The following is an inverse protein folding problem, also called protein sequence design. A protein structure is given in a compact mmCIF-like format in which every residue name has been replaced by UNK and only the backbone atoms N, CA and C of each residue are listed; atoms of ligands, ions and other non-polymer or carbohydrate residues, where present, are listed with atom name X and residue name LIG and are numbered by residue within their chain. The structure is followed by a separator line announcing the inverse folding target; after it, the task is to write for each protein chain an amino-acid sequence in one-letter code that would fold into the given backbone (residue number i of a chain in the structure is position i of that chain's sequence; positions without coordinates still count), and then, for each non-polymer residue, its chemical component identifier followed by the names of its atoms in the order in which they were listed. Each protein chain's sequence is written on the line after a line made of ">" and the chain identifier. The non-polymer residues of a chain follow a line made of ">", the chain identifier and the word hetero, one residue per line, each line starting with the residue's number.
data_IF_821665145863
#
_entry.id   IF_821665145863
#
_cell.length_a   1.000
_cell.length_b   1.000
_cell.length_c   1.000
_cell.angle_alpha   90.00
_cell.angle_beta   90.00
_cell.angle_gamma   90.00
#
_symmetry.space_group_name_H-M   'P 1'
#
loop_
_entity.id
_entity.type
_entity.pdbx_description
1 polymer ?
#
# COMPACT_ATOMS: atom_id res chain seq x y z
N UNK A 1 13.02 -37.39 -3.46
CA UNK A 1 12.18 -35.82 -3.73
C UNK A 1 11.00 -36.24 -3.11
N UNK A 2 10.90 -35.21 -2.14
CA UNK A 2 9.61 -35.15 -1.50
C UNK A 2 8.28 -34.30 -1.91
N UNK A 3 7.91 -34.74 -3.04
CA UNK A 3 6.37 -35.04 -3.35
C UNK A 3 5.32 -34.58 -2.97
N UNK A 4 5.40 -33.98 -1.24
CA UNK A 4 4.25 -33.33 -0.76
C UNK A 4 3.65 -32.15 -0.84
N UNK A 5 4.62 -31.05 -2.02
CA UNK A 5 4.10 -30.19 -1.84
C UNK A 5 3.35 -29.99 -3.54
N UNK A 6 3.43 -31.01 -4.22
CA UNK A 6 3.68 -30.84 -5.94
C UNK A 6 2.11 -31.45 -6.14
N UNK A 7 1.44 -30.65 -6.86
CA UNK A 7 -0.15 -30.98 -7.28
C UNK A 7 0.09 -31.32 -8.66
N UNK A 8 -0.19 -32.44 -9.20
CA UNK A 8 -0.11 -32.96 -11.05
C UNK A 8 -2.11 -33.37 -11.12
N UNK A 9 -1.96 -32.50 -12.05
CA UNK A 9 -3.36 -32.64 -12.59
C UNK A 9 -3.29 -32.25 -14.48
N UNK A 10 -4.74 -33.38 -14.82
CA UNK A 10 -4.80 -33.22 -16.91
C UNK A 10 -6.43 -32.61 -16.50
N UNK A 11 -6.28 -31.26 -16.94
CA UNK A 11 -7.52 -30.47 -17.47
C UNK A 11 -7.80 -30.33 -19.37
N UNK A 12 -8.76 -30.37 -19.58
CA UNK A 12 -8.36 -30.18 -21.27
C UNK A 12 -7.55 -30.39 -22.19
N UNK A 13 -6.88 -31.78 -21.80
CA UNK A 13 -5.94 -32.08 -22.20
C UNK A 13 -4.55 -31.82 -22.01
N UNK A 14 -4.65 -30.72 -20.86
CA UNK A 14 -2.97 -30.07 -20.08
C UNK A 14 -2.49 -30.83 -19.06
N UNK A 15 -1.38 -30.75 -18.73
CA UNK A 15 -1.10 -31.18 -17.75
C UNK A 15 -0.32 -29.99 -17.04
N UNK A 16 -1.10 -29.87 -15.79
CA UNK A 16 -0.68 -28.83 -14.81
C UNK A 16 0.02 -29.57 -14.11
N UNK A 17 1.07 -28.63 -13.30
CA UNK A 17 1.91 -29.19 -12.23
C UNK A 17 1.96 -27.94 -11.11
N UNK A 18 1.41 -27.76 -10.03
CA UNK A 18 1.04 -26.89 -9.09
C UNK A 18 1.98 -27.03 -8.18
N UNK A 19 3.30 -26.16 -7.79
CA UNK A 19 4.24 -25.86 -6.55
C UNK A 19 3.62 -25.00 -5.92
N UNK A 20 3.21 -25.79 -4.31
CA UNK A 20 2.93 -24.92 -3.49
C UNK A 20 4.19 -24.42 -2.60
N UNK A 21 4.41 -23.46 -2.34
CA UNK A 21 5.61 -22.77 -1.95
C UNK A 21 5.36 -21.89 -0.46
N UNK A 22 6.30 -21.67 0.50
CA UNK A 22 6.53 -21.20 1.28
C UNK A 22 7.16 -19.70 0.81
N UNK A 23 6.36 -18.89 0.99
CA UNK A 23 7.04 -16.91 0.61
C UNK A 23 8.06 -16.77 1.58
N UNK A 24 9.22 -17.80 2.49
CA UNK A 24 10.18 -17.63 2.67
C UNK A 24 10.81 -18.67 2.93
N UNK A 25 10.93 -20.02 1.93
CA UNK A 25 11.50 -20.56 2.13
C UNK A 25 12.83 -20.79 1.17
N UNK A 26 14.15 -20.73 1.59
CA UNK A 26 15.17 -21.33 0.47
C UNK A 26 14.96 -22.54 -0.60
N UNK A 27 14.36 -23.72 0.44
CA UNK A 27 14.02 -24.83 0.12
C UNK A 27 12.89 -24.85 -1.37
N UNK A 28 11.79 -23.98 -0.85
CA UNK A 28 11.24 -23.79 -1.89
C UNK A 28 11.35 -23.27 -3.06
N UNK A 29 12.26 -22.57 -3.23
CA UNK A 29 13.41 -22.20 -4.33
C UNK A 29 14.05 -22.98 -5.35
N UNK A 30 14.60 -23.60 -4.83
CA UNK A 30 15.33 -24.79 -5.19
C UNK A 30 14.44 -25.75 -5.74
N UNK A 31 13.52 -26.22 -4.69
CA UNK A 31 12.29 -27.01 -5.68
C UNK A 31 11.77 -26.70 -7.01
N UNK A 32 11.53 -25.46 -6.91
CA UNK A 32 10.94 -24.82 -8.48
C UNK A 32 12.04 -24.90 -9.28
N UNK A 33 13.07 -24.63 -9.00
CA UNK A 33 14.21 -24.53 -10.24
C UNK A 33 14.59 -26.29 -10.82
N UNK A 34 14.13 -26.67 -9.93
CA UNK A 34 14.35 -28.58 -9.66
C UNK A 34 13.38 -29.12 -10.58
N UNK A 35 12.15 -28.61 -10.30
CA UNK A 35 11.08 -28.90 -11.30
C UNK A 35 10.64 -28.57 -12.82
N UNK A 36 11.31 -27.53 -12.51
CA UNK A 36 10.86 -26.80 -13.90
C UNK A 36 11.87 -26.92 -15.18
N UNK A 37 13.18 -27.32 -14.44
CA UNK A 37 14.32 -28.41 -15.59
C UNK A 37 14.03 -29.57 -15.73
N UNK A 38 13.30 -30.25 -14.77
CA UNK A 38 13.16 -31.89 -15.04
C UNK A 38 11.68 -31.81 -15.99
N UNK A 39 10.76 -30.55 -16.11
CA UNK A 39 9.55 -30.89 -16.71
C UNK A 39 9.13 -30.02 -17.96
N UNK A 40 10.20 -29.24 -18.44
CA UNK A 40 11.06 -28.35 -19.14
C UNK A 40 9.23 -28.07 -20.04
N UNK A 41 8.66 -27.25 -18.90
CA UNK A 41 6.94 -26.69 -19.56
C UNK A 41 7.20 -25.81 -20.64
N UNK A 42 6.01 -25.71 -21.48
CA UNK A 42 5.54 -24.48 -22.56
C UNK A 42 5.73 -23.31 -21.55
N UNK A 43 5.01 -23.37 -20.55
CA UNK A 43 4.32 -22.10 -19.60
C UNK A 43 4.65 -22.14 -18.43
N UNK A 44 5.19 -20.93 -17.52
CA UNK A 44 5.53 -20.91 -15.63
C UNK A 44 4.71 -20.02 -15.78
N UNK A 45 3.62 -20.09 -14.87
CA UNK A 45 2.89 -19.26 -13.88
C UNK A 45 3.04 -19.12 -12.93
N UNK A 46 3.17 -17.48 -12.72
CA UNK A 46 3.64 -17.29 -11.25
C UNK A 46 2.47 -15.84 -10.40
N UNK A 47 2.61 -16.57 -8.81
CA UNK A 47 1.41 -15.44 -8.33
C UNK A 47 2.31 -14.18 -8.29
N UNK A 48 2.05 -13.59 -9.00
CA UNK A 48 2.75 -12.18 -9.49
C UNK A 48 1.68 -11.35 -10.30
N UNK A 49 1.62 -9.88 -10.22
CA UNK A 49 0.87 -8.92 -11.04
C UNK A 49 1.95 -8.53 -11.87
N UNK A 50 1.71 -7.69 -12.45
CA UNK A 50 2.75 -6.78 -13.64
C UNK A 50 2.97 -5.92 -13.04
N UNK A 51 2.59 -5.77 -11.84
CA UNK A 51 3.42 -3.84 -10.99
C UNK A 51 4.60 -4.79 -9.85
N UNK A 52 3.89 -5.89 -9.39
CA UNK A 52 4.85 -6.47 -8.86
C UNK A 52 6.35 -7.05 -9.80
N UNK A 53 5.62 -7.88 -10.46
CA UNK A 53 6.85 -8.33 -11.54
C UNK A 53 7.73 -7.31 -11.80
N UNK A 54 7.27 -6.08 -12.40
CA UNK A 54 8.00 -4.58 -13.31
C UNK A 54 8.65 -3.99 -11.84
N UNK A 55 8.40 -4.23 -10.32
CA UNK A 55 9.06 -3.83 -9.46
C UNK A 55 10.09 -4.89 -8.56
N UNK A 56 9.87 -6.30 -9.03
CA UNK A 56 11.02 -7.01 -8.67
C UNK A 56 12.51 -6.96 -9.84
N UNK A 57 11.81 -6.26 -11.01
CA UNK A 57 12.89 -7.00 -12.19
C UNK A 57 13.01 -5.11 -12.60
N UNK A 58 12.85 -4.26 -12.19
CA UNK A 58 14.04 -2.71 -12.04
C UNK A 58 14.33 -2.73 -10.73
N UNK A 59 15.26 -2.93 -10.53
CA UNK A 59 16.64 -2.79 -9.68
C UNK A 59 16.14 -1.09 -9.90
N UNK A 60 16.17 -0.51 -10.47
CA UNK A 60 16.22 1.19 -10.99
C UNK A 60 15.44 1.74 -11.27
N UNK A 61 13.77 2.05 -10.62
CA UNK A 61 12.87 2.31 -10.66
C UNK A 61 13.15 3.61 -10.39
N UNK A 62 13.67 3.75 -9.14
CA UNK A 62 13.97 5.29 -8.47
C UNK A 62 15.27 6.07 -9.37
N UNK A 63 15.89 5.53 -10.26
CA UNK A 63 16.80 6.51 -10.92
C UNK A 63 15.73 7.61 -11.86
N UNK A 64 15.07 7.53 -12.34
CA UNK A 64 13.97 8.06 -13.21
C UNK A 64 13.00 9.33 -12.68
N UNK A 65 13.03 8.94 -11.24
CA UNK A 65 11.58 9.49 -10.56
C UNK A 65 12.17 11.10 -10.53
N UNK A 66 11.21 12.08 -10.86
CA UNK A 66 10.71 12.87 -10.94
C UNK A 66 10.17 13.73 -9.53
N UNK A 67 10.24 14.02 -8.44
CA UNK A 67 9.95 14.21 -7.27
C UNK A 67 9.01 15.35 -7.24
N UNK A 68 8.85 15.99 -8.32
CA UNK A 68 8.31 17.11 -8.64
C UNK A 68 6.80 16.26 -8.93
N UNK A 69 6.91 16.18 -10.00
CA UNK A 69 5.43 15.10 -10.75
C UNK A 69 5.17 14.44 -9.32
N UNK A 70 5.98 13.75 -8.56
CA UNK A 70 5.36 12.88 -7.15
C UNK A 70 4.29 13.66 -6.61
N UNK A 71 4.83 14.84 -6.31
CA UNK A 71 4.30 15.74 -5.65
C UNK A 71 3.15 16.44 -6.29
N UNK A 72 2.76 16.36 -7.41
CA UNK A 72 1.75 16.64 -8.30
C UNK A 72 0.62 16.36 -8.70
N UNK A 73 1.35 15.05 -8.76
CA UNK A 73 0.30 13.75 -8.98
C UNK A 73 -0.44 13.27 -7.64
N UNK A 74 0.16 13.79 -6.42
CA UNK A 74 -0.66 13.45 -5.12
C UNK A 74 -0.21 11.66 -4.47
N UNK A 75 1.16 11.59 -5.64
CA UNK A 75 1.79 10.13 -4.92
C UNK A 75 2.64 10.25 -3.44
N UNK A 76 2.89 11.31 -3.16
CA UNK A 76 4.26 11.61 -1.99
C UNK A 76 3.72 10.94 -1.04
N UNK A 77 2.44 10.81 -0.41
CA UNK A 77 2.29 10.53 0.95
C UNK A 77 2.02 8.50 0.74
N UNK A 78 1.67 7.79 -0.79
CA UNK A 78 1.61 6.88 -0.92
C UNK A 78 3.21 6.40 -0.92
N UNK A 79 4.25 7.11 -2.13
CA UNK A 79 5.19 6.71 -1.84
C UNK A 79 6.03 6.68 -0.77
N UNK A 80 6.19 7.35 0.29
CA UNK A 80 6.75 7.08 1.42
C UNK A 80 6.22 5.93 2.12
N UNK A 81 4.86 5.82 2.63
CA UNK A 81 4.55 4.58 2.69
C UNK A 81 4.99 3.34 2.29
N UNK A 82 4.67 3.38 0.84
CA UNK A 82 5.81 1.88 0.14
C UNK A 82 6.80 2.00 0.59
N UNK A 83 7.51 3.33 0.64
CA UNK A 83 9.25 3.08 1.33
C UNK A 83 9.46 2.61 2.69
N UNK A 84 8.37 2.63 3.67
CA UNK A 84 8.69 2.29 4.95
C UNK A 84 8.43 0.63 5.06
N UNK A 85 7.45 0.21 4.16
CA UNK A 85 6.59 -0.90 4.22
C UNK A 85 7.74 -1.71 3.26
N UNK A 86 8.32 -1.31 2.79
CA UNK A 86 9.53 -2.40 1.69
C UNK A 86 10.64 -2.40 2.88
N UNK A 87 11.17 -0.86 3.89
CA UNK A 87 12.14 -1.32 4.44
C UNK A 87 11.82 -2.08 5.68
N UNK A 88 10.85 -2.42 5.99
CA UNK A 88 10.12 -3.22 6.95
C UNK A 88 10.42 -4.80 6.54
N UNK A 89 9.66 -5.05 4.90
CA UNK A 89 10.07 -6.25 4.69
C UNK A 89 11.68 -6.92 4.08
N UNK A 90 12.15 -5.33 3.82
CA UNK A 90 14.06 -5.87 4.17
C UNK A 90 14.74 -6.14 5.52
N UNK A 91 13.92 -5.67 5.99
CA UNK A 91 14.52 -5.81 7.59
C UNK A 91 14.51 -7.26 7.73
N UNK A 92 13.08 -7.52 7.77
CA UNK A 92 12.60 -8.62 8.30
C UNK A 92 13.57 -10.08 6.83
N UNK A 93 13.45 -9.54 6.39
CA UNK A 93 14.34 -10.56 4.77
C UNK A 93 15.47 -11.09 5.23
N UNK A 94 16.43 -9.47 5.88
CA UNK A 94 18.17 -9.87 6.54
C UNK A 94 18.15 -10.72 7.50
N UNK A 95 17.06 -10.58 8.42
CA UNK A 95 17.32 -11.56 9.53
C UNK A 95 17.03 -12.61 9.37
N UNK A 96 16.39 -13.15 8.21
CA UNK A 96 15.50 -14.62 8.08
C UNK A 96 16.90 -15.13 6.55
N UNK A 97 17.67 -14.25 6.32
CA UNK A 97 18.42 -14.85 5.38
C UNK A 97 18.06 -14.95 3.67
N UNK A 98 16.89 -14.66 3.70
CA UNK A 98 15.80 -14.92 2.49
C UNK A 98 15.09 -13.56 2.17
N UNK A 99 15.50 -13.41 0.67
CA UNK A 99 14.83 -12.71 0.08
C UNK A 99 13.66 -13.09 0.11
N UNK A 100 11.84 -12.19 0.09
CA UNK A 100 10.84 -12.60 0.42
C UNK A 100 10.56 -12.68 -1.42
N UNK A 101 9.57 -13.96 -1.90
CA UNK A 101 9.23 -14.13 -3.33
C UNK A 101 10.39 -14.64 -4.15
N UNK A 102 11.62 -15.28 -3.18
CA UNK A 102 12.56 -15.79 -4.01
C UNK A 102 12.01 -17.15 -4.68
N UNK A 103 11.16 -17.61 -4.57
CA UNK A 103 10.23 -18.74 -5.32
C UNK A 103 9.79 -18.36 -6.54
N UNK A 104 9.26 -17.17 -6.65
CA UNK A 104 8.69 -16.52 -7.68
C UNK A 104 9.29 -16.13 -8.68
N UNK A 105 10.81 -15.31 -8.50
CA UNK A 105 12.19 -15.04 -9.04
C UNK A 105 12.51 -16.29 -9.46
N UNK A 106 12.36 -17.53 -9.16
CA UNK A 106 13.22 -18.36 -9.54
C UNK A 106 12.44 -19.11 -10.49
N UNK A 107 11.12 -19.33 -10.14
CA UNK A 107 10.12 -19.28 -11.43
C UNK A 107 9.96 -18.94 -12.71
N UNK A 108 10.19 -17.42 -12.60
CA UNK A 108 10.87 -16.55 -13.97
C UNK A 108 12.16 -16.69 -14.77
N UNK A 109 13.02 -16.88 -13.60
CA UNK A 109 14.49 -17.13 -14.13
C UNK A 109 14.69 -18.49 -14.68
N UNK A 110 14.05 -19.88 -14.19
CA UNK A 110 13.84 -21.15 -14.69
C UNK A 110 12.86 -20.67 -15.76
N UNK A 111 12.10 -20.41 -16.32
CA UNK A 111 11.05 -20.60 -17.34
C UNK A 111 11.90 -19.49 -18.48
N UNK A 112 12.71 -18.53 -18.11
CA UNK A 112 13.77 -17.84 -19.18
C UNK A 112 15.12 -18.74 -19.41
N UNK A 113 16.04 -19.63 -18.68
CA UNK A 113 16.61 -20.40 -18.80
C UNK A 113 16.11 -21.66 -19.73
N UNK A 114 14.76 -21.76 -20.11
CA UNK A 114 14.37 -23.02 -20.74
C UNK A 114 13.33 -22.53 -22.07
N UNK A 115 13.31 -21.54 -21.71
CA UNK A 115 12.76 -20.51 -23.19
C UNK A 115 11.22 -20.95 -22.73
N UNK A 116 10.61 -21.58 -21.56
CA UNK A 116 8.71 -21.73 -21.25
C UNK A 116 8.10 -19.95 -20.85
N UNK A 117 6.96 -19.37 -21.59
CA UNK A 117 6.38 -18.97 -21.38
C UNK A 117 6.45 -17.97 -19.88
N UNK A 118 6.09 -17.33 -19.56
CA UNK A 118 6.02 -16.43 -18.51
C UNK A 118 5.04 -15.69 -18.28
N UNK A 119 3.60 -16.59 -17.35
CA UNK A 119 2.11 -16.04 -17.38
C UNK A 119 2.36 -15.52 -16.02
N UNK A 120 2.06 -14.08 -16.11
CA UNK A 120 1.58 -13.43 -14.40
C UNK A 120 0.31 -13.60 -14.05
N UNK A 121 -0.08 -14.51 -13.24
CA UNK A 121 -1.24 -15.13 -12.91
C UNK A 121 -2.43 -14.59 -11.80
N UNK A 122 -1.64 -13.48 -11.01
CA UNK A 122 -2.26 -13.34 -9.71
C UNK A 122 -2.80 -11.30 -10.11
N UNK A 123 -4.06 -11.55 -9.38
CA UNK A 123 -4.82 -10.05 -9.95
C UNK A 123 -3.57 -9.54 -9.22
N UNK A 124 -4.09 -7.88 -9.79
CA UNK A 124 -3.35 -6.66 -9.24
C UNK A 124 -3.66 -6.45 -8.24
N UNK A 125 -2.67 -6.14 -7.14
CA UNK A 125 -2.67 -6.29 -5.77
C UNK A 125 -3.70 -5.10 -4.83
N UNK A 126 -3.96 -4.02 -5.98
CA UNK A 126 -4.29 -2.65 -5.72
C UNK A 126 -6.12 -2.82 -5.87
N UNK A 127 -6.47 -3.88 -7.03
CA UNK A 127 -8.28 -4.11 -7.37
C UNK A 127 -7.86 -4.98 -5.53
N UNK A 128 -7.68 -5.67 -5.37
CA UNK A 128 -7.29 -6.76 -3.92
C UNK A 128 -8.15 -5.61 -3.11
N UNK A 129 -6.74 -4.94 -2.73
CA UNK A 129 -7.34 -3.95 -1.68
C UNK A 129 -8.21 -3.00 -1.39
N UNK A 130 -8.85 -2.45 -2.68
CA UNK A 130 -9.38 -1.77 -2.88
C UNK A 130 -11.25 -2.62 -2.84
N UNK A 131 -11.23 -3.69 -2.82
CA UNK A 131 -12.43 -4.42 -2.79
C UNK A 131 -12.98 -5.00 -1.32
N UNK A 132 -11.42 -5.26 -0.53
CA UNK A 132 -11.69 -5.42 0.64
C UNK A 132 -12.29 -4.37 1.06
N UNK A 133 -11.35 -3.17 1.15
CA UNK A 133 -11.90 -1.82 1.61
C UNK A 133 -13.06 -1.20 1.36
N UNK A 134 -13.80 -1.75 0.49
CA UNK A 134 -15.19 -1.21 0.52
C UNK A 134 -15.92 -2.44 0.80
N UNK A 135 -15.78 -3.67 0.92
CA UNK A 135 -16.88 -4.14 1.32
C UNK A 135 -17.09 -4.57 2.62
N UNK A 136 -15.70 -4.36 3.75
CA UNK A 136 -15.51 -4.58 5.10
C UNK A 136 -16.83 -3.46 5.91
N UNK A 137 -16.88 -2.70 5.35
CA UNK A 137 -18.19 -1.31 6.21
C UNK A 137 -16.99 -0.67 6.63
N UNK A 138 -17.73 0.75 7.85
CA UNK A 138 -16.58 1.57 8.78
C UNK A 138 -16.52 0.89 9.88
N UNK A 139 -17.14 -0.12 10.24
CA UNK A 139 -17.09 -0.68 11.68
C UNK A 139 -15.79 -1.70 11.59
N UNK A 140 -16.09 -2.70 9.90
CA UNK A 140 -14.96 -3.54 9.49
C UNK A 140 -13.70 -2.93 9.46
N UNK A 141 -13.20 -1.76 8.92
CA UNK A 141 -11.85 -0.76 8.80
C UNK A 141 -11.76 -0.43 10.26
N UNK A 142 -12.72 0.01 11.30
CA UNK A 142 -12.07 0.52 12.40
C UNK A 142 -11.33 -1.16 12.91
N UNK A 143 -12.12 -2.32 13.34
CA UNK A 143 -11.88 -3.43 13.57
C UNK A 143 -10.35 -3.97 13.08
N UNK A 144 -10.10 -3.50 11.89
CA UNK A 144 -8.84 -3.88 10.83
C UNK A 144 -7.62 -3.19 11.29
N UNK A 145 -8.32 -1.93 11.58
CA UNK A 145 -6.81 -0.72 11.74
C UNK A 145 -6.77 -1.25 13.09
N UNK A 146 -7.73 -1.21 14.07
CA UNK A 146 -7.08 -1.38 15.56
C UNK A 146 -6.31 -2.97 16.05
N UNK A 147 -6.91 -3.89 15.20
CA UNK A 147 -5.68 -5.23 14.76
C UNK A 147 -4.55 -4.92 14.27
N UNK A 148 -4.16 -4.17 13.09
CA UNK A 148 -3.14 -3.83 13.01
C UNK A 148 -2.28 -3.00 13.98
N UNK A 149 -2.81 -1.48 14.48
CA UNK A 149 -2.25 -1.25 15.01
C UNK A 149 -1.50 -2.35 16.47
N UNK A 150 -2.63 -2.74 17.01
CA UNK A 150 -1.80 -3.90 17.96
C UNK A 150 -0.96 -4.56 17.71
N UNK A 151 -1.19 -5.20 16.77
CA UNK A 151 0.47 -6.01 16.55
C UNK A 151 1.18 -5.58 15.91
N UNK A 152 1.41 -4.34 15.74
CA UNK A 152 2.56 -3.46 15.83
C UNK A 152 3.15 -2.92 17.21
N UNK A 153 1.82 -2.87 18.32
CA UNK A 153 2.36 -2.44 19.64
C UNK A 153 2.85 -3.56 20.39
N UNK A 154 2.37 -4.86 20.38
CA UNK A 154 2.65 -5.88 20.61
C UNK A 154 3.99 -6.59 19.66
N UNK A 155 5.22 -6.38 19.98
CA UNK A 155 5.87 -6.92 19.16
C UNK A 155 6.77 -7.75 19.68
N UNK A 156 5.85 -9.23 20.05
CA UNK A 156 6.36 -10.21 20.69
C UNK A 156 7.34 -10.73 19.33
N UNK A 157 8.73 -11.16 20.03
CA UNK A 157 9.51 -11.75 19.07
C UNK A 157 9.43 -13.30 19.16
N UNK A 158 8.78 -13.57 17.96
CA UNK A 158 8.69 -14.71 17.11
C UNK A 158 9.81 -15.73 17.20
N UNK A 159 9.87 -16.36 17.87
CA UNK A 159 10.94 -17.51 18.14
C UNK A 159 11.34 -18.67 16.80
N UNK A 160 12.60 -18.83 16.59
CA UNK A 160 13.08 -20.07 15.54
C UNK A 160 12.04 -21.09 15.57
N UNK A 161 11.48 -21.35 16.59
CA UNK A 161 10.38 -23.17 17.04
C UNK A 161 9.00 -22.20 16.70
N UNK A 162 8.83 -21.08 16.63
CA UNK A 162 7.37 -20.45 16.12
C UNK A 162 7.32 -20.63 14.79
N UNK A 163 8.49 -20.14 14.45
CA UNK A 163 8.58 -19.59 12.98
C UNK A 163 8.94 -20.99 12.14
N UNK A 164 9.27 -22.09 12.48
CA UNK A 164 9.31 -23.33 11.85
C UNK A 164 7.97 -23.97 12.01
N UNK A 165 7.33 -23.93 13.16
CA UNK A 165 5.86 -24.28 13.21
C UNK A 165 5.16 -23.38 11.72
N UNK A 166 4.82 -22.09 11.86
CA UNK A 166 4.08 -21.48 10.64
C UNK A 166 4.71 -21.53 9.31
N UNK A 167 6.02 -22.70 9.29
CA UNK A 167 5.72 -22.92 7.97
C UNK A 167 4.73 -24.49 7.71
N UNK A 168 4.21 -25.02 8.63
CA UNK A 168 3.36 -26.28 8.18
C UNK A 168 2.14 -25.95 7.85
N UNK A 169 1.47 -26.27 6.50
CA UNK A 169 0.78 -26.52 5.88
C UNK A 169 -0.73 -26.01 6.83
N UNK A 170 -0.73 -26.82 8.16
CA UNK A 170 -1.75 -27.03 8.77
C UNK A 170 -2.03 -25.81 9.84
N UNK A 171 -0.53 -25.27 10.27
CA UNK A 171 -0.90 -23.68 11.12
C UNK A 171 -1.11 -23.20 10.07
N UNK A 172 -0.45 -22.68 8.63
CA UNK A 172 -1.32 -21.80 7.87
C UNK A 172 -2.25 -21.65 7.97
N UNK A 173 -3.00 -23.11 7.19
CA UNK A 173 -4.47 -22.97 7.08
C UNK A 173 -5.38 -22.86 8.84
N UNK A 174 -4.86 -23.36 9.34
CA UNK A 174 -5.01 -22.54 11.49
C UNK A 174 -5.70 -21.54 11.13
N UNK A 175 -4.22 -20.85 10.92
CA UNK A 175 -4.39 -19.18 10.96
C UNK A 175 -5.56 -18.50 10.05
N UNK A 176 -5.27 -18.82 8.64
CA UNK A 176 -6.53 -18.50 7.57
C UNK A 176 -7.53 -18.56 8.35
N UNK A 177 -8.15 -20.22 8.67
CA UNK A 177 -9.33 -20.61 9.22
C UNK A 177 -9.69 -19.51 10.30
N UNK A 178 -9.19 -18.48 11.32
CA UNK A 178 -8.80 -18.02 13.07
C UNK A 178 -9.21 -16.85 12.01
N UNK A 179 -8.73 -16.49 10.85
CA UNK A 179 -8.45 -14.98 10.22
C UNK A 179 -9.79 -14.58 9.73
N UNK A 180 -10.08 -15.92 8.64
CA UNK A 180 -11.70 -15.99 8.30
C UNK A 180 -12.98 -15.82 8.77
N UNK A 181 -12.65 -16.38 10.06
CA UNK A 181 -13.62 -16.63 11.48
C UNK A 181 -13.75 -15.29 11.82
N UNK A 182 -12.52 -14.47 11.97
CA UNK A 182 -13.02 -12.88 12.46
C UNK A 182 -12.83 -12.18 11.62
N UNK A 183 -12.51 -12.18 10.17
CA UNK A 183 -13.22 -10.84 9.02
C UNK A 183 -13.66 -12.03 8.30
N UNK A 184 -14.84 -12.46 8.18
CA UNK A 184 -15.36 -13.36 6.87
C UNK A 184 -15.21 -12.51 5.92
N UNK A 185 -15.74 -10.99 5.73
CA UNK A 185 -15.93 -10.23 4.89
C UNK A 185 -14.34 -10.27 3.92
N UNK A 186 -13.34 -10.22 4.59
CA UNK A 186 -11.98 -10.41 4.05
C UNK A 186 -11.50 -11.25 2.86
N UNK A 187 -11.91 -12.96 3.53
CA UNK A 187 -12.09 -13.63 2.63
C UNK A 187 -11.86 -13.91 1.42
N UNK A 188 -12.79 -13.56 1.23
CA UNK A 188 -13.48 -13.54 -0.36
C UNK A 188 -12.99 -12.68 -0.95
N UNK A 189 -12.73 -11.56 -0.94
CA UNK A 189 -11.98 -10.66 -2.40
C UNK A 189 -9.61 -10.76 -2.14
N UNK A 190 -9.89 -11.31 -0.15
CA UNK A 190 -7.85 -11.73 -0.53
C UNK A 190 -7.64 -13.26 -0.45
N UNK A 191 -8.27 -14.03 -0.61
CA UNK A 191 -8.39 -16.07 -0.96
C UNK A 191 -9.18 -16.20 -2.20
N UNK A 192 -10.65 -16.25 -1.78
CA UNK A 192 -11.69 -17.02 -2.88
C UNK A 192 -11.18 -16.18 -4.31
N UNK A 193 -11.55 -14.88 -4.49
CA UNK A 193 -11.85 -14.46 -5.61
C UNK A 193 -10.12 -14.48 -6.48
N UNK A 194 -9.06 -14.18 -5.86
CA UNK A 194 -7.86 -15.03 -6.21
C UNK A 194 -7.31 -15.72 -6.60
N UNK A 195 -8.48 -17.06 -6.09
CA UNK A 195 -7.95 -18.91 -6.08
C UNK A 195 -8.69 -18.54 -7.39
N UNK A 196 -9.95 -18.07 -7.79
CA UNK A 196 -10.35 -17.83 -9.12
C UNK A 196 -9.78 -17.22 -10.40
N UNK A 197 -9.18 -16.52 -10.00
CA UNK A 197 -8.30 -15.49 -10.75
C UNK A 197 -6.67 -16.27 -11.32
N UNK A 198 -6.34 -16.73 -10.04
CA UNK A 198 -5.55 -17.65 -10.12
C UNK A 198 -5.30 -18.97 -11.52
N UNK A 199 -6.28 -19.56 -10.86
CA UNK A 199 -7.16 -21.06 -11.60
C UNK A 199 -7.48 -20.78 -13.41
N UNK A 200 -7.62 -19.34 -13.35
CA UNK A 200 -8.39 -19.24 -14.92
C UNK A 200 -7.02 -18.74 -15.98
N UNK A 201 -5.87 -18.39 -14.86
CA UNK A 201 -4.75 -17.50 -15.73
C UNK A 201 -4.14 -18.85 -16.04
N UNK A 202 -3.79 -19.93 -14.95
CA UNK A 202 -3.09 -20.98 -15.30
C UNK A 202 -3.96 -22.19 -16.37
N UNK A 203 -5.33 -21.92 -16.26
CA UNK A 203 -5.58 -22.50 -17.29
C UNK A 203 -5.86 -22.33 -18.55
N UNK A 204 -5.41 -21.33 -18.58
CA UNK A 204 -5.34 -20.16 -20.29
C UNK A 204 -4.25 -19.94 -20.67
N UNK A 205 -3.25 -20.66 -19.74
CA UNK A 205 -1.61 -20.26 -19.80
C UNK A 205 -1.45 -21.04 -21.40
N UNK A 206 -0.55 -20.78 -22.37
CA UNK A 206 -0.34 -21.23 -23.56
C UNK A 206 0.70 -22.62 -23.12
N UNK A 207 0.31 -23.46 -24.44
CA UNK A 207 1.02 -25.05 -24.44
C UNK A 207 -0.01 -25.80 -23.25
N UNK A 208 1.07 -26.87 -23.61
CA UNK A 208 -0.04 -28.14 -23.03
C UNK A 208 0.84 -28.70 -22.00
N UNK A 209 1.65 -28.47 -21.68
CA UNK A 209 2.60 -28.63 -19.88
C UNK A 209 3.02 -27.19 -19.36
N UNK A 210 1.94 -26.90 -18.18
CA UNK A 210 2.17 -25.98 -17.64
C UNK A 210 3.19 -25.78 -16.24
N UNK A 211 3.84 -25.35 -15.56
CA UNK A 211 4.09 -25.53 -13.85
C UNK A 211 3.51 -24.07 -13.75
N UNK A 212 2.89 -24.18 -12.14
CA UNK A 212 2.50 -22.68 -11.81
C UNK A 212 3.08 -23.05 -10.53
N UNK A 213 3.27 -21.51 -10.08
CA UNK A 213 4.68 -21.54 -8.79
C UNK A 213 3.55 -20.83 -7.99
N UNK A 214 3.04 -21.13 -7.39
CA UNK A 214 1.86 -20.60 -6.19
C UNK A 214 2.26 -20.98 -4.84
N UNK A 215 1.84 -19.75 -3.83
CA UNK A 215 1.72 -19.94 -2.59
C UNK A 215 0.85 -21.18 -1.79
N UNK A 216 1.50 -21.82 -1.05
CA UNK A 216 0.99 -23.66 -0.39
C UNK A 216 -1.12 -22.82 -0.47
N UNK A 217 -1.43 -21.88 0.21
CA UNK A 217 -2.66 -21.09 0.98
C UNK A 217 -3.45 -21.55 -0.30
N UNK A 218 -2.80 -21.16 -1.51
CA UNK A 218 -3.65 -20.94 -2.66
C UNK A 218 -4.08 -21.95 -3.39
N UNK A 219 -3.11 -23.34 -3.50
CA UNK A 219 -3.30 -24.38 -4.24
C UNK A 219 -4.52 -25.11 -3.75
N UNK A 220 -5.13 -25.33 -2.89
CA UNK A 220 -6.87 -26.20 -2.48
C UNK A 220 -7.36 -25.58 -3.46
N UNK A 221 -7.59 -24.09 -3.46
CA UNK A 221 -8.90 -23.32 -3.70
C UNK A 221 -8.66 -23.47 -5.01
N UNK A 222 -7.15 -23.07 -5.68
CA UNK A 222 -7.38 -23.52 -7.19
C UNK A 222 -7.36 -24.75 -7.76
N UNK A 223 -7.47 -25.73 -6.70
CA UNK A 223 -7.96 -27.06 -7.82
C UNK A 223 -9.45 -27.46 -7.56
N UNK A 224 -9.74 -26.36 -6.49
CA UNK A 224 -11.70 -26.78 -7.01
C UNK A 224 -11.86 -25.94 -7.75
N UNK A 225 -11.60 -24.31 -8.06
CA UNK A 225 -11.73 -23.66 -9.08
C UNK A 225 -11.44 -23.81 -10.74
N UNK A 226 -10.31 -24.61 -10.67
CA UNK A 226 -10.12 -25.10 -12.27
C UNK A 226 -11.12 -26.01 -13.15
N UNK A 227 -11.85 -26.41 -12.56
CA UNK A 227 -13.17 -26.69 -13.42
C UNK A 227 -14.20 -25.64 -13.65
N UNK A 228 -14.03 -24.71 -12.97
CA UNK A 228 -15.37 -23.39 -13.73
C UNK A 228 -14.78 -23.01 -14.36
N UNK A 229 -15.29 -21.76 -15.39
CA UNK A 229 -15.44 -20.77 -15.74
C UNK A 229 -15.27 -19.46 -15.17
N UNK A 230 -13.99 -18.42 -14.97
CA UNK A 230 -14.48 -17.37 -14.26
C UNK A 230 -14.11 -15.46 -15.23
N UNK A 231 -14.70 -14.98 -14.74
CA UNK A 231 -14.57 -13.56 -15.52
C UNK A 231 -13.68 -12.70 -14.95
N UNK A 232 -12.52 -13.11 -15.52
CA UNK A 232 -11.54 -12.08 -15.32
C UNK A 232 -11.92 -10.27 -15.00
N UNK A 233 -12.34 -10.23 -16.22
CA UNK A 233 -12.86 -8.90 -16.41
C UNK A 233 -13.89 -8.41 -14.98
N UNK A 234 -14.75 -9.39 -14.58
CA UNK A 234 -15.57 -8.95 -13.27
C UNK A 234 -14.11 -8.62 -12.30
N UNK A 235 -13.54 -9.76 -12.29
CA UNK A 235 -12.81 -9.91 -10.79
C UNK A 235 -12.00 -9.06 -10.90
N UNK A 236 -11.45 -8.12 -12.08
CA UNK A 236 -10.68 -6.95 -11.82
C UNK A 236 -11.16 -5.88 -11.30
N UNK A 237 -13.02 -5.52 -12.07
CA UNK A 237 -13.44 -4.93 -11.75
C UNK A 237 -13.27 -4.19 -10.47
N UNK A 238 -13.05 -2.61 -10.56
CA UNK A 238 -12.88 -1.97 -8.74
C UNK A 238 -14.61 -1.47 -8.34
N UNK A 239 -14.53 -1.77 -7.24
CA UNK A 239 -16.21 -1.14 -6.82
C UNK A 239 -16.11 -0.08 -6.83
N UNK A 240 -17.41 0.74 -6.61
CA UNK A 240 -18.01 2.08 -7.11
C UNK A 240 -17.35 2.80 -6.04
N UNK A 241 -16.40 4.06 -6.32
CA UNK A 241 -15.88 5.11 -5.01
C UNK A 241 -17.90 5.79 -4.91
N UNK A 242 -17.90 5.87 -3.02
CA UNK A 242 -18.68 6.61 -2.92
C UNK A 242 -18.48 8.27 -3.11
N UNK A 243 -19.99 8.75 -3.56
CA UNK A 243 -19.92 9.97 -3.77
C UNK A 243 -19.74 11.07 -2.19
N UNK A 244 -20.18 10.55 -0.98
CA UNK A 244 -20.45 10.85 0.36
C UNK A 244 -19.68 11.71 0.54
N UNK A 245 -17.72 11.29 0.51
CA UNK A 245 -16.56 12.02 0.40
C UNK A 245 -16.35 13.05 0.15
N UNK A 246 -17.01 13.29 -1.22
CA UNK A 246 -16.78 14.59 -1.92
C UNK A 246 -18.01 15.41 -1.80
N UNK A 247 -18.89 15.28 -1.24
CA UNK A 247 -19.45 15.73 -1.24
C UNK A 247 -19.29 16.69 0.49
N UNK A 248 -19.17 15.99 1.47
CA UNK A 248 -18.46 16.15 2.68
C UNK A 248 -17.44 17.20 2.64
N UNK A 249 -16.32 16.90 1.62
CA UNK A 249 -15.36 17.71 1.90
C UNK A 249 -15.49 18.84 1.21
N UNK A 250 -16.49 18.88 0.21
CA UNK A 250 -17.00 20.64 -0.10
C UNK A 250 -18.12 20.84 0.86
N UNK A 251 -19.05 20.74 1.22
CA UNK A 251 -19.65 20.78 2.74
C UNK A 251 -19.11 21.81 3.42
N UNK A 252 -17.96 20.88 4.03
CA UNK A 252 -17.72 21.46 5.22
C UNK A 252 -16.31 22.75 4.87
N UNK A 253 -16.21 23.64 4.41
CA UNK A 253 -15.43 24.65 3.57
C UNK A 253 -16.73 25.43 3.47
N UNK A 254 -17.55 24.84 3.18
CA UNK A 254 -18.87 26.09 2.40
C UNK A 254 -19.69 26.63 3.64
N UNK A 255 -19.56 25.76 4.85
CA UNK A 255 -20.23 26.29 6.62
C UNK A 255 -19.11 26.85 7.16
N UNK A 256 -18.30 26.46 7.12
CA UNK A 256 -16.96 27.41 7.77
C UNK A 256 -17.24 28.40 6.86
N UNK A 257 -16.91 29.07 6.14
CA UNK A 257 -16.93 30.14 4.96
C UNK A 257 -18.23 31.16 5.55
N UNK A 258 -19.45 30.38 5.48
CA UNK A 258 -20.63 31.08 5.63
C UNK A 258 -20.99 31.36 7.26
N UNK A 259 -20.33 30.31 8.27
CA UNK A 259 -20.44 31.03 9.96
C UNK A 259 -19.44 32.33 9.89
N UNK A 260 -18.03 32.08 9.59
CA UNK A 260 -17.61 33.17 9.41
C UNK A 260 -17.93 34.50 9.12
N UNK A 261 -18.47 34.06 7.74
CA UNK A 261 -19.17 35.53 6.96
C UNK A 261 -20.86 36.30 7.34
N UNK A 262 -21.41 35.07 8.34
CA UNK A 262 -22.56 35.85 9.09
C UNK A 262 -22.03 36.34 10.24
N UNK A 263 -20.81 35.57 11.00
CA UNK A 263 -20.53 36.38 12.13
C UNK A 263 -20.10 37.50 12.02
N UNK A 264 -18.97 37.54 10.95
CA UNK A 264 -18.75 39.33 10.21
C UNK A 264 -19.86 40.43 10.29
N UNK A 265 -20.91 39.81 9.74
CA UNK A 265 -21.69 40.36 9.19
C UNK A 265 -22.47 41.13 10.69
N UNK A 266 -22.49 39.72 11.65
CA UNK A 266 -23.15 40.30 12.75
C UNK A 266 -22.36 41.12 14.09
N UNK A 267 -21.40 40.56 14.05
CA UNK A 267 -20.38 41.31 14.90
C UNK A 267 -19.22 41.26 14.66
N UNK A 268 -18.63 42.14 13.54
CA UNK A 268 -17.18 42.17 13.36
C UNK A 268 -15.74 41.55 13.82
N UNK A 269 -15.95 42.19 14.83
CA UNK A 269 -14.63 42.31 15.97
C UNK A 269 -14.81 40.78 16.09
N UNK A 270 -15.68 39.63 16.27
CA UNK A 270 -16.06 38.34 16.37
C UNK A 270 -15.87 37.50 15.14
N UNK A 271 -15.87 38.16 13.89
CA UNK A 271 -15.66 37.52 13.17
C UNK A 271 -14.38 37.79 12.39
N UNK A 272 -13.49 38.46 13.10
CA UNK A 272 -12.09 38.95 12.45
C UNK A 272 -11.55 37.88 13.62
N UNK A 273 -11.88 37.87 15.13
CA UNK A 273 -11.18 36.75 16.00
C UNK A 273 -11.20 35.35 14.88
N UNK A 274 -12.66 34.80 14.84
CA UNK A 274 -12.68 33.36 14.02
C UNK A 274 -11.85 33.57 12.35
N UNK A 275 -11.31 34.94 12.13
CA UNK A 275 -10.37 34.66 10.62
C UNK A 275 -9.01 34.47 11.01
N UNK A 276 -8.84 35.52 12.41
CA UNK A 276 -7.62 34.94 13.05
C UNK A 276 -6.85 33.54 13.14
N UNK A 277 -7.95 32.97 14.39
CA UNK A 277 -7.84 31.79 14.78
C UNK A 277 -7.90 31.10 13.48
N UNK A 278 -8.86 30.86 12.54
CA UNK A 278 -8.03 29.75 11.57
C UNK A 278 -7.22 30.14 11.03
N UNK A 279 -6.72 31.27 10.46
CA UNK A 279 -4.95 31.33 10.24
C UNK A 279 -4.17 30.86 11.01
N UNK A 280 -4.31 30.86 12.24
CA UNK A 280 -3.33 30.46 12.93
C UNK A 280 -3.07 29.44 13.15
N UNK A 281 -4.70 28.66 13.68
CA UNK A 281 -4.52 27.30 13.51
C UNK A 281 -4.37 26.53 12.81
N UNK A 282 -4.36 27.07 11.44
CA UNK A 282 -3.88 25.89 10.43
C UNK A 282 -2.47 26.22 9.55
N UNK A 283 -2.05 27.41 9.87
CA UNK A 283 -0.89 27.75 9.53
C UNK A 283 0.34 27.13 10.64
N UNK A 284 -0.07 27.07 11.98
CA UNK A 284 0.77 26.82 12.67
C UNK A 284 0.73 25.47 13.11
N UNK A 285 0.38 24.69 13.05
CA UNK A 285 -0.21 23.01 12.82
C UNK A 285 0.53 22.93 11.96
N UNK A 286 0.15 23.23 10.26
CA UNK A 286 1.25 22.45 9.29
C UNK A 286 2.39 23.17 9.40
N UNK A 287 3.13 24.11 9.83
CA UNK A 287 4.49 24.55 9.93
C UNK A 287 5.04 23.90 10.84
N UNK A 288 4.77 23.41 12.20
CA UNK A 288 5.26 22.63 12.98
C UNK A 288 5.16 21.10 12.60
N UNK A 289 4.42 20.56 11.69
CA UNK A 289 4.38 19.51 10.78
C UNK A 289 6.00 19.86 10.28
N UNK A 290 5.96 20.59 9.07
CA UNK A 290 7.13 21.04 8.46
C UNK A 290 8.46 21.02 9.07
N UNK A 291 8.10 21.41 10.29
CA UNK A 291 9.77 21.69 11.33
C UNK A 291 9.81 20.22 12.04
N UNK A 292 9.08 19.22 11.69
CA UNK A 292 9.26 17.81 12.68
C UNK A 292 9.51 17.33 11.68
N UNK A 293 9.28 17.62 10.55
CA UNK A 293 10.05 17.10 9.15
C UNK A 293 11.83 17.52 8.94
N UNK A 294 12.24 18.54 9.48
CA UNK A 294 13.37 19.56 9.53
C UNK A 294 13.47 19.83 7.80
N UNK A 295 12.01 20.57 7.46
CA UNK A 295 11.93 21.23 6.41
C UNK A 295 13.29 22.61 7.00
N UNK A 296 12.95 22.82 4.96
CA UNK A 296 13.90 23.76 5.24
C UNK A 296 12.74 25.59 5.79
N UNK A 297 13.37 26.41 5.95
CA UNK A 297 12.68 27.98 6.63
C UNK A 297 11.29 28.40 5.38
N UNK A 298 11.74 27.86 4.26
CA UNK A 298 10.92 28.38 3.21
C UNK A 298 9.62 27.74 3.29
N UNK A 299 10.04 26.52 3.23
CA UNK A 299 8.88 25.27 3.63
C UNK A 299 8.34 25.32 4.42
N UNK A 300 8.60 25.47 5.65
CA UNK A 300 7.97 25.92 6.90
C UNK A 300 6.72 27.11 6.91
N UNK A 301 7.59 28.03 6.55
CA UNK A 301 6.70 29.46 5.92
C UNK A 301 5.86 29.15 4.75
N UNK A 302 5.91 28.96 3.32
CA UNK A 302 4.60 27.70 2.51
C UNK A 302 3.61 27.02 3.29
N UNK A 303 4.07 26.38 4.21
CA UNK A 303 2.79 25.39 5.37
C UNK A 303 2.06 26.24 5.75
N UNK A 304 2.52 27.15 6.73
CA UNK A 304 2.15 28.50 6.97
C UNK A 304 1.00 28.95 6.60
N UNK A 305 1.53 29.57 5.55
CA UNK A 305 0.71 30.79 4.68
C UNK A 305 -0.33 29.84 3.79
N UNK A 306 0.00 28.28 3.19
CA UNK A 306 -0.93 27.99 2.03
C UNK A 306 -2.22 27.14 3.19
N UNK A 307 -1.73 26.84 4.30
CA UNK A 307 -2.64 26.01 5.03
C UNK A 307 -4.30 26.33 5.13
N UNK A 308 -4.06 27.66 5.89
CA UNK A 308 -5.61 28.52 5.88
C UNK A 308 -6.61 28.09 4.30
N UNK A 309 -5.61 28.81 3.54
CA UNK A 309 -6.55 28.44 2.19
C UNK A 309 -6.53 26.62 1.33
N UNK A 310 -5.84 26.01 1.91
CA UNK A 310 -5.78 25.09 1.24
C UNK A 310 -6.73 23.92 2.45
N UNK A 311 -7.14 23.90 3.34
CA UNK A 311 -8.19 23.23 4.49
C UNK A 311 -9.69 23.81 4.00
N UNK A 312 -9.70 25.09 3.37
CA UNK A 312 -10.84 25.18 3.15
C UNK A 312 -11.14 25.10 1.19
N UNK A 313 -10.50 24.06 1.27
CA UNK A 313 -10.07 23.28 -0.35
C UNK A 313 -10.44 21.94 -0.59
N UNK A 314 -11.00 20.80 -1.04
CA UNK A 314 -11.09 19.44 -0.82
C UNK A 314 -9.84 19.34 -2.06
N UNK A 315 -9.57 19.77 -3.11
CA UNK A 315 -8.33 20.14 -4.06
C UNK A 315 -7.11 20.25 -3.70
N UNK A 316 -7.13 20.92 -2.92
CA UNK A 316 -5.54 21.01 -2.36
C UNK A 316 -4.78 21.03 -1.21
N UNK A 317 -3.52 21.03 -1.17
CA UNK A 317 -2.94 20.57 0.43
C UNK A 317 -1.45 21.59 0.41
N UNK A 318 -1.64 21.97 1.72
CA UNK A 318 -0.25 22.39 2.12
C UNK A 318 0.74 21.88 2.27
N UNK A 319 0.78 20.48 2.49
CA UNK A 319 2.12 19.65 1.98
C UNK A 319 2.90 19.70 0.93
N UNK A 320 1.54 19.87 -0.11
CA UNK A 320 2.44 19.89 -1.54
C UNK A 320 3.13 20.85 -1.43
N UNK A 321 2.47 22.67 -1.40
CA UNK A 321 3.11 23.47 -1.83
C UNK A 321 4.40 23.51 -0.66
N UNK A 322 4.68 23.17 0.33
CA UNK A 322 5.62 22.93 1.16
C UNK A 322 6.83 21.89 1.00
N UNK A 323 6.04 20.68 0.07
CA UNK A 323 7.13 19.88 -0.22
C UNK A 323 7.87 20.57 -2.08
N UNK A 324 6.78 21.23 -2.55
CA UNK A 324 7.46 21.82 -3.86
C UNK A 324 8.27 22.89 -3.42
N UNK A 325 8.46 23.69 -2.48
CA UNK A 325 9.31 24.83 -1.85
C UNK A 325 10.54 24.33 -1.03
N UNK A 326 10.20 23.13 -0.60
CA UNK A 326 11.29 22.33 0.19
C UNK A 326 12.07 21.86 -1.16
N UNK A 327 11.50 21.10 -2.04
CA UNK A 327 12.44 20.37 -3.00
C UNK A 327 13.15 21.75 -4.15
N UNK A 328 12.40 22.81 -4.13
CA UNK A 328 12.97 23.71 -5.06
C UNK A 328 14.65 24.42 -4.50
N UNK A 329 14.39 24.66 -2.68
CA UNK A 329 15.10 25.08 -2.02
C UNK A 329 16.89 23.82 -1.35
N UNK A 330 15.98 22.68 -1.44
CA UNK A 330 16.88 21.44 -1.42
C UNK A 330 16.57 20.31 -2.29
N UNK A 331 16.98 20.80 -3.56
CA UNK A 331 16.89 19.74 -4.78
C UNK A 331 18.11 18.47 -4.44
N UNK A 332 17.24 17.35 -4.42
CA UNK A 332 17.69 15.89 -4.46
C UNK A 332 18.33 16.27 -5.62
N UNK A 333 19.98 15.53 -5.69
CA UNK A 333 20.83 14.90 -6.33
C UNK A 333 20.90 13.25 -7.31
N UNK A 334 20.95 13.08 -8.40
CA UNK A 334 20.49 11.37 -8.83
C UNK A 334 20.94 10.50 -7.81
N UNK A 335 22.48 11.02 -7.36
CA UNK A 335 22.91 10.50 -5.85
C UNK A 335 21.63 10.33 -4.59
N UNK A 336 20.84 10.96 -4.21
CA UNK A 336 20.12 11.29 -3.51
C UNK A 336 18.77 10.00 -3.83
N UNK A 337 18.64 9.97 -5.16
CA UNK A 337 17.38 8.63 -5.40
C UNK A 337 18.37 7.53 -5.86
N UNK A 338 19.08 7.45 -6.13
CA UNK A 338 20.39 6.09 -6.06
C UNK A 338 20.34 5.61 -4.61
N UNK A 339 20.57 6.19 -3.84
CA UNK A 339 20.84 6.11 -2.25
C UNK A 339 19.56 5.47 -1.62
N UNK A 340 18.69 6.04 -2.07
CA UNK A 340 17.17 5.99 -1.33
C UNK A 340 16.39 5.16 -1.32
N UNK A 341 16.94 4.09 -1.97
CA UNK A 341 17.13 2.54 -2.00
C UNK A 341 17.69 2.09 -0.35
N UNK A 342 18.45 2.08 -0.14
CA UNK A 342 19.51 2.01 1.02
C UNK A 342 18.74 2.90 2.43
N UNK A 343 18.94 4.04 1.68
CA UNK A 343 18.85 5.17 3.10
C UNK A 343 17.79 4.98 3.58
N UNK A 344 16.28 4.18 2.93
CA UNK A 344 15.12 3.73 3.74
C UNK A 344 14.82 2.96 5.26
N UNK A 345 15.90 1.94 5.10
CA UNK A 345 16.06 1.32 5.58
C UNK A 345 16.91 1.65 7.85
N UNK A 346 17.73 2.83 7.44
CA UNK A 346 17.87 3.42 8.67
C UNK A 346 17.51 4.26 8.92
N UNK A 347 17.77 5.08 10.25
CA UNK A 347 16.50 6.02 10.92
C UNK A 347 17.62 7.04 10.34
N UNK A 348 18.62 6.88 10.44
CA UNK A 348 19.72 7.97 9.85
C UNK A 348 19.23 8.12 8.18
N UNK A 349 20.00 7.28 7.51
CA UNK A 349 19.15 7.34 5.59
C UNK A 349 17.91 7.73 5.98
N UNK A 350 16.70 7.87 6.13
CA UNK A 350 15.69 8.05 6.30
C UNK A 350 15.82 9.63 6.27
N UNK A 351 16.31 10.42 7.43
CA UNK A 351 16.21 11.25 8.04
C UNK A 351 16.87 12.09 6.64
N UNK A 352 18.22 12.13 6.25
CA UNK A 352 19.49 12.78 5.85
C UNK A 352 18.71 12.77 4.22
N UNK A 353 18.31 11.83 3.54
CA UNK A 353 18.18 11.97 2.13
C UNK A 353 17.13 12.81 2.15
N UNK A 354 17.53 13.90 0.99
CA UNK A 354 16.66 14.37 0.44
C UNK A 354 15.14 14.20 0.10
N UNK A 355 15.06 13.52 -0.38
CA UNK A 355 13.82 12.72 -1.04
C UNK A 355 12.80 12.36 -0.04
N UNK A 356 13.66 11.97 0.90
CA UNK A 356 12.41 11.24 2.25
C UNK A 356 12.03 12.43 2.89
N UNK A 357 12.72 13.51 3.30
CA UNK A 357 12.42 14.61 3.87
C UNK A 357 11.40 15.49 3.39
N UNK A 358 11.83 15.22 1.68
CA UNK A 358 10.45 16.53 1.40
C UNK A 358 9.36 15.23 1.19
N UNK A 359 9.07 13.97 0.81
CA UNK A 359 7.96 13.29 1.42
C UNK A 359 7.57 13.32 2.46
N UNK A 360 8.32 13.17 3.67
CA UNK A 360 7.99 13.48 4.80
C UNK A 360 7.34 15.16 4.90
N UNK A 361 8.10 16.31 5.15
CA UNK A 361 7.35 17.68 4.91
C UNK A 361 5.89 17.60 4.47
N UNK A 362 5.96 16.76 3.08
CA UNK A 362 4.10 16.43 2.48
C UNK A 362 3.42 15.90 3.46
N UNK A 363 4.17 14.53 3.95
CA UNK A 363 3.02 14.11 4.71
C UNK A 363 2.32 15.53 6.02
N UNK A 364 3.45 15.36 7.24
CA UNK A 364 3.60 15.70 8.51
C UNK A 364 2.84 17.20 8.47
N UNK A 365 2.84 18.18 7.53
CA UNK A 365 2.64 19.30 7.02
C UNK A 365 1.03 19.06 6.33
N UNK A 366 0.66 18.11 5.62
CA UNK A 366 -0.87 17.81 5.86
C UNK A 366 -1.35 17.43 7.01
N UNK A 367 -0.90 16.14 7.63
CA UNK A 367 -1.37 15.78 9.23
C UNK A 367 -1.57 17.08 9.95
N UNK A 368 -0.58 18.08 10.11
CA UNK A 368 -0.96 19.83 10.76
C UNK A 368 -1.81 20.23 10.36
N UNK A 369 -2.15 20.31 8.80
CA UNK A 369 -3.27 21.46 8.55
C UNK A 369 -4.51 20.02 8.59
N UNK A 370 -4.63 18.85 8.78
CA UNK A 370 -6.27 18.74 9.16
C UNK A 370 -6.28 19.17 10.58
N UNK A 371 -5.27 18.54 11.35
CA UNK A 371 -5.47 18.66 13.00
C UNK A 371 -6.03 20.37 13.20
N UNK A 372 -5.08 21.22 12.29
CA UNK A 372 -5.29 22.73 12.73
C UNK A 372 -7.30 23.20 12.05
N UNK A 373 -7.23 21.88 11.10
CA UNK A 373 -8.55 22.62 10.30
C UNK A 373 -9.89 21.82 11.40
N UNK A 374 -9.43 20.89 11.92
CA UNK A 374 -10.73 20.46 13.58
C UNK A 374 -10.29 20.52 14.37
N UNK A 375 -9.10 21.43 14.87
CA UNK A 375 -9.20 22.38 16.13
C UNK A 375 -9.70 24.33 15.33
N UNK A 376 -9.29 24.82 14.95
CA UNK A 376 -9.96 25.86 14.10
C UNK A 376 -11.53 26.06 13.37
N UNK A 377 -11.66 24.69 13.19
CA UNK A 377 -12.85 24.84 12.81
C UNK A 377 -14.22 24.50 14.28
N UNK A 378 -13.13 23.85 15.02
CA UNK A 378 -14.59 23.71 16.66
C UNK A 378 -13.86 24.95 17.27
N UNK A 379 -13.06 26.03 16.85
CA UNK A 379 -12.86 27.37 17.93
C UNK A 379 -14.08 28.06 16.67
N UNK A 380 -14.35 27.95 15.58
CA UNK A 380 -14.95 28.90 14.95
C UNK A 380 -16.50 28.59 14.66
N UNK A 381 -16.48 27.80 15.19
CA UNK A 381 -18.16 27.33 15.91
C UNK A 381 -18.45 28.06 17.04
N UNK A 382 -17.72 27.35 18.25
CA UNK A 382 -17.54 27.94 19.68
C UNK A 382 -17.80 29.68 19.51
N UNK A 383 -16.84 30.26 18.64
CA UNK A 383 -17.18 31.64 18.79
C UNK A 383 -18.25 31.91 17.95
N UNK A 384 -18.92 31.24 17.08
CA UNK A 384 -20.05 31.81 16.72
C UNK A 384 -21.46 31.07 17.67
N UNK A 385 -21.48 30.17 18.15
CA UNK A 385 -22.52 30.17 18.99
C UNK A 385 -22.53 31.39 20.45
N UNK A 386 -21.29 31.92 20.84
CA UNK A 386 -20.67 32.92 21.71
C UNK A 386 -21.53 33.98 20.85
N UNK A 387 -21.49 34.26 20.21
CA UNK A 387 -22.38 35.80 19.69
C UNK A 387 -23.59 35.68 18.88
N UNK A 388 -23.93 34.81 19.04
CA UNK A 388 -25.83 34.66 18.28
C UNK A 388 -26.69 34.90 19.49
N UNK A 389 -26.00 35.22 20.48
CA UNK A 389 -27.13 35.26 21.58
C UNK A 389 -26.70 37.28 21.76
#
# INVERSE_FOLDING_TARGET
>A
MSEQNITRLNINSKELILIGTAHVSRHSAEQVKEVIAAEKPDSVCVELDEQRYKAIMDDNQWKNMDIFKVIKDKKATALLMNLLISSFQKRAAKQLGIKPGQEMIQGIESANEHGAEIVLADRNIQITFARIWQGIGLWGKMKLITAVIGSIINNEEISEEELEQMKTEDMLNSALKEFTNTFPKLKVPLIDERDQYLSQKIKNAPGDKVVAVLGAAHVPGIKKELNNEHDLEALCERPPKSKVPKILAWAIPVVIISIIAFTLYMNPAAGMQQIIAWLLWNGSFAALGALLAFGHPAAIATAFVVSPLSSLSPVLAAGWFAGIAQAYYRRPSVGDFESLSEDVYTLKGFKDNKVTRILLVVMLSNIGSTIGSMIGGADVIRLFIQNLT
#
